data_IF_421973343559
#
_entry.id   IF_421973343559
#
_cell.length_a   1.000
_cell.length_b   1.000
_cell.length_c   1.000
_cell.angle_alpha   90.00
_cell.angle_beta   90.00
_cell.angle_gamma   90.00
#
_symmetry.space_group_name_H-M   'P 1'
#
loop_
_entity.id
_entity.type
_entity.pdbx_description
1 polymer ?
#
# COMPACT_ATOMS: atom_id res chain seq x y z
N UNK A 1 7.52 3.46 11.67
CA UNK A 1 8.08 4.88 10.79
C UNK A 1 6.52 5.45 10.68
N UNK A 2 6.98 6.84 10.40
CA UNK A 2 6.15 7.65 10.45
C UNK A 2 5.99 8.54 9.28
N UNK A 3 6.29 7.29 7.81
CA UNK A 3 6.19 8.00 6.59
C UNK A 3 4.75 8.25 6.22
N UNK A 4 4.28 9.02 6.97
CA UNK A 4 2.63 9.87 6.69
C UNK A 4 2.86 10.52 5.68
N UNK A 5 1.76 10.61 4.76
CA UNK A 5 1.80 11.89 3.55
C UNK A 5 2.16 12.98 4.07
N UNK A 6 1.89 13.44 5.54
CA UNK A 6 2.01 14.38 6.25
C UNK A 6 3.39 14.69 6.45
N UNK A 7 4.71 13.74 6.58
CA UNK A 7 6.08 13.62 7.00
C UNK A 7 6.45 14.19 5.66
N UNK A 8 5.77 14.00 4.33
CA UNK A 8 6.28 14.69 3.51
C UNK A 8 6.35 16.25 3.39
N UNK A 9 4.83 16.61 4.03
CA UNK A 9 5.10 17.86 4.09
C UNK A 9 5.90 18.61 5.02
N UNK A 10 6.96 18.29 5.73
CA UNK A 10 7.78 18.94 6.78
C UNK A 10 8.97 18.49 6.88
N UNK A 11 9.13 16.93 5.73
CA UNK A 11 10.31 16.82 5.56
C UNK A 11 10.97 17.59 4.38
N UNK A 12 12.02 17.52 3.51
CA UNK A 12 12.88 17.62 2.36
C UNK A 12 12.47 16.89 1.26
N UNK A 13 11.72 17.44 0.52
CA UNK A 13 10.94 16.84 -0.22
C UNK A 13 11.90 16.50 -1.67
N UNK A 14 12.06 15.23 -1.98
CA UNK A 14 13.59 15.60 -3.57
C UNK A 14 13.11 16.23 -4.32
N UNK A 15 13.93 16.81 -4.82
CA UNK A 15 13.83 17.84 -6.22
C UNK A 15 13.13 17.55 -7.05
N UNK A 16 13.44 15.97 -7.52
CA UNK A 16 12.67 15.32 -9.11
C UNK A 16 11.53 14.94 -8.22
N UNK A 17 10.80 14.92 -7.19
CA UNK A 17 9.53 14.76 -6.69
C UNK A 17 8.48 15.08 -7.93
N UNK A 18 7.44 14.70 -7.75
CA UNK A 18 6.37 15.28 -8.89
C UNK A 18 6.07 16.69 -8.16
N UNK A 19 5.82 16.82 -6.71
CA UNK A 19 5.37 18.70 -6.00
C UNK A 19 6.28 19.14 -6.93
N UNK A 20 7.91 19.07 -6.58
CA UNK A 20 8.55 20.07 -6.79
C UNK A 20 8.83 20.35 -8.52
N UNK A 21 8.67 18.80 -9.32
CA UNK A 21 8.69 19.70 -10.87
C UNK A 21 7.09 20.18 -11.28
N UNK A 22 5.67 20.03 -10.44
CA UNK A 22 4.94 20.88 -10.76
C UNK A 22 4.94 22.26 -9.99
N UNK A 23 5.25 22.33 -9.18
CA UNK A 23 5.76 23.63 -8.79
C UNK A 23 6.36 24.60 -9.05
N UNK A 24 7.48 23.99 -10.08
CA UNK A 24 8.37 24.58 -11.20
C UNK A 24 8.09 25.59 -12.22
N UNK A 25 6.27 24.98 -12.28
CA UNK A 25 5.82 25.09 -13.54
C UNK A 25 4.43 25.66 -13.17
N UNK A 26 3.81 25.18 -11.98
CA UNK A 26 2.62 25.77 -11.55
C UNK A 26 2.42 25.96 -9.94
N UNK A 27 2.98 26.61 -8.98
CA UNK A 27 2.97 26.48 -7.99
C UNK A 27 1.79 26.33 -6.78
N UNK A 28 0.68 27.15 -7.34
CA UNK A 28 -0.38 26.87 -7.14
C UNK A 28 -1.26 25.84 -7.39
N UNK A 29 -0.75 25.31 -8.42
CA UNK A 29 -1.73 23.91 -8.30
C UNK A 29 -0.70 22.60 -7.29
N UNK A 30 0.02 22.72 -7.62
CA UNK A 30 0.88 22.24 -6.83
C UNK A 30 0.93 21.99 -5.14
N UNK A 31 0.41 22.98 -4.37
CA UNK A 31 -0.01 23.62 -3.48
C UNK A 31 -1.53 23.28 -3.10
N UNK A 32 -2.00 23.54 -3.95
CA UNK A 32 -3.42 23.22 -4.25
C UNK A 32 -4.05 21.76 -4.37
N UNK A 33 -3.07 20.78 -4.62
CA UNK A 33 -2.96 19.50 -4.61
C UNK A 33 -2.22 18.51 -3.36
N UNK A 34 -1.50 19.40 -3.11
CA UNK A 34 -0.73 18.81 -1.44
C UNK A 34 -2.04 19.01 -0.40
N UNK A 35 -2.67 20.48 -0.56
CA UNK A 35 -3.55 20.64 0.61
C UNK A 35 -5.05 20.37 0.72
N UNK A 36 -4.61 19.57 -0.93
CA UNK A 36 -6.65 18.39 -0.94
C UNK A 36 -5.51 16.64 -0.90
N UNK A 37 -4.32 16.46 -0.53
CA UNK A 37 -4.43 15.29 0.27
C UNK A 37 -4.26 14.95 1.21
N UNK A 38 -3.31 16.62 2.18
CA UNK A 38 -3.38 16.89 3.48
C UNK A 38 -5.34 16.69 4.00
N UNK A 39 -6.43 17.19 3.30
CA UNK A 39 -7.86 17.63 3.44
C UNK A 39 -8.25 15.66 3.79
N UNK A 40 -7.92 15.30 2.39
CA UNK A 40 -8.26 14.22 2.39
C UNK A 40 -7.95 12.92 3.61
N UNK A 41 -6.52 13.04 3.99
CA UNK A 41 -5.53 12.11 5.14
C UNK A 41 -6.29 12.59 6.63
N UNK A 42 -6.22 13.81 6.93
CA UNK A 42 -7.15 14.13 8.19
C UNK A 42 -8.34 13.96 8.18
N UNK A 43 -9.61 14.06 7.19
CA UNK A 43 -10.54 13.53 7.20
C UNK A 43 -10.53 12.17 7.27
N UNK A 44 -9.70 10.90 7.03
CA UNK A 44 -10.06 9.50 7.06
C UNK A 44 -9.54 9.64 8.55
N UNK A 45 -8.44 10.08 8.66
CA UNK A 45 -7.98 10.41 10.33
C UNK A 45 -9.19 10.39 11.51
N UNK A 46 -10.00 11.08 10.88
CA UNK A 46 -10.98 11.43 12.04
C UNK A 46 -12.10 10.91 11.95
N UNK A 47 -12.40 9.24 11.01
CA UNK A 47 -13.19 8.73 11.33
C UNK A 47 -13.13 7.94 12.84
N UNK A 48 -13.93 7.38 13.94
CA UNK A 48 -13.64 6.99 14.33
C UNK A 48 -13.61 5.50 14.56
N UNK A 49 -12.93 4.57 15.39
CA UNK A 49 -12.40 3.18 15.49
C UNK A 49 -13.96 2.65 16.32
N UNK A 50 -14.27 1.47 16.17
CA UNK A 50 -13.81 0.86 14.66
C UNK A 50 -14.66 1.83 13.01
N UNK A 51 -14.15 1.57 12.30
CA UNK A 51 -14.56 1.93 11.13
C UNK A 51 -15.59 1.60 10.29
N UNK A 52 -15.95 0.26 10.32
CA UNK A 52 -17.04 -0.37 9.84
C UNK A 52 -18.27 0.05 10.69
N UNK A 53 -17.98 0.53 12.12
CA UNK A 53 -19.76 1.19 12.68
C UNK A 53 -19.62 2.19 12.63
N UNK A 54 -19.03 3.13 11.49
CA UNK A 54 -19.11 4.33 11.37
C UNK A 54 -18.93 5.22 10.01
N UNK A 55 -19.13 4.00 9.22
CA UNK A 55 -19.57 4.28 7.71
C UNK A 55 -20.01 5.38 7.21
N UNK A 56 -21.30 5.58 8.30
CA UNK A 56 -22.35 6.58 7.91
C UNK A 56 -22.29 8.18 8.80
N UNK A 57 -20.97 7.78 9.08
CA UNK A 57 -20.94 8.94 10.49
C UNK A 57 -20.91 10.45 9.68
N UNK A 58 -20.61 11.59 10.40
CA UNK A 58 -20.90 12.51 9.53
C UNK A 58 -19.63 12.91 9.38
N UNK A 59 -17.95 12.42 9.85
CA UNK A 59 -16.91 12.15 8.96
C UNK A 59 -16.28 11.55 8.32
N UNK A 60 -17.36 10.22 8.51
CA UNK A 60 -16.95 9.46 7.14
C UNK A 60 -17.57 9.98 6.06
N UNK A 61 -18.32 10.50 5.89
CA UNK A 61 -19.29 11.61 4.78
C UNK A 61 -18.20 13.07 4.39
N UNK A 62 -17.64 13.41 5.34
CA UNK A 62 -16.58 14.53 5.12
C UNK A 62 -15.27 14.04 4.65
N UNK A 63 -14.79 12.70 4.92
CA UNK A 63 -13.74 12.21 4.13
C UNK A 63 -14.30 11.61 3.03
N UNK A 64 -15.32 11.27 2.86
CA UNK A 64 -15.47 10.49 1.07
C UNK A 64 -15.92 11.89 0.06
N UNK A 65 -16.33 13.18 0.74
CA UNK A 65 -15.92 14.10 0.10
C UNK A 65 -15.16 14.76 -0.06
N UNK A 66 -14.04 14.73 0.46
CA UNK A 66 -12.50 15.01 0.32
C UNK A 66 -11.84 14.12 -0.57
N UNK A 67 -12.12 12.67 -0.29
CA UNK A 67 -11.72 12.25 -1.48
C UNK A 67 -11.61 12.34 -2.67
N UNK A 68 -13.30 12.66 -3.18
CA UNK A 68 -13.55 13.29 -4.21
C UNK A 68 -13.38 14.54 -4.68
N UNK A 69 -12.96 15.29 -3.84
CA UNK A 69 -12.58 16.59 -4.29
C UNK A 69 -11.27 16.58 -4.42
N UNK A 70 -10.83 15.98 -3.93
CA UNK A 70 -9.04 15.29 -4.73
C UNK A 70 -9.33 14.55 -6.04
N UNK A 71 -10.06 13.74 -6.08
CA UNK A 71 -10.00 12.73 -7.07
C UNK A 71 -10.52 14.24 -8.41
N UNK A 72 -11.29 14.95 -8.14
CA UNK A 72 -11.88 16.03 -9.23
C UNK A 72 -10.77 16.82 -9.33
N UNK A 73 -9.76 17.22 -8.31
CA UNK A 73 -8.73 18.36 -8.69
C UNK A 73 -7.39 17.61 -9.54
N UNK A 74 -7.01 16.05 -8.88
CA UNK A 74 -6.32 15.27 -10.09
C UNK A 74 -6.78 15.46 -11.35
N UNK A 75 -8.09 14.83 -11.63
CA UNK A 75 -8.43 14.46 -13.04
C UNK A 75 -8.48 15.78 -13.73
N UNK A 76 -9.24 17.07 -13.36
CA UNK A 76 -9.55 18.23 -14.16
C UNK A 76 -8.51 18.79 -13.98
N UNK A 77 -7.25 18.76 -13.23
CA UNK A 77 -6.56 19.99 -13.62
C UNK A 77 -4.75 19.49 -13.47
N UNK A 78 -4.12 18.39 -13.00
CA UNK A 78 -2.81 17.66 -12.38
C UNK A 78 -2.79 16.76 -13.83
N UNK A 79 -3.88 16.34 -14.28
CA UNK A 79 -3.73 15.30 -15.15
C UNK A 79 -3.55 15.73 -16.35
N UNK A 80 -4.65 17.63 -16.73
CA UNK A 80 -4.55 18.14 -18.04
C UNK A 80 -3.29 18.88 -18.25
N UNK A 81 -2.38 19.33 -16.89
CA UNK A 81 -1.40 19.96 -16.76
C UNK A 81 -0.41 19.37 -17.26
N UNK A 82 -0.12 18.22 -16.82
CA UNK A 82 1.00 17.49 -17.38
C UNK A 82 0.66 16.52 -19.02
N UNK A 83 -0.34 16.08 -19.43
CA UNK A 83 -0.51 15.98 -20.80
C UNK A 83 -0.63 17.20 -21.80
N UNK A 84 -1.28 18.13 -21.20
CA UNK A 84 -0.78 19.54 -22.48
C UNK A 84 0.15 20.21 -22.49
N UNK A 85 1.45 20.00 -21.82
CA UNK A 85 2.72 20.70 -21.15
C UNK A 85 3.89 19.66 -21.65
N UNK A 86 3.79 19.22 -22.71
CA UNK A 86 4.67 17.78 -23.25
C UNK A 86 5.88 18.08 -22.97
N UNK A 87 6.49 19.69 -23.54
CA UNK A 87 7.73 20.53 -23.26
C UNK A 87 8.40 20.63 -22.11
N UNK A 88 7.46 20.45 -21.19
CA UNK A 88 7.78 20.70 -19.99
C UNK A 88 7.96 19.38 -19.33
N UNK A 89 6.82 18.89 -19.51
CA UNK A 89 6.71 17.40 -18.65
C UNK A 89 7.03 16.45 -19.83
N UNK A 90 8.00 16.34 -20.10
CA UNK A 90 8.64 15.31 -21.14
C UNK A 90 9.17 14.17 -20.73
N UNK A 91 9.48 13.25 -21.24
CA UNK A 91 10.08 11.61 -21.04
C UNK A 91 11.22 11.88 -19.91
N UNK A 92 12.05 12.41 -20.19
CA UNK A 92 13.53 12.91 -19.09
C UNK A 92 13.33 12.81 -18.07
N UNK A 93 12.10 14.55 -17.66
CA UNK A 93 11.62 15.05 -16.32
C UNK A 93 10.71 13.93 -15.42
N UNK A 94 9.64 13.29 -16.82
CA UNK A 94 9.03 11.51 -16.10
C UNK A 94 9.68 10.86 -15.72
N UNK A 95 10.71 10.75 -16.25
CA UNK A 95 11.30 9.11 -16.02
C UNK A 95 12.28 9.70 -14.57
N UNK A 96 12.38 10.70 -14.19
CA UNK A 96 13.48 11.35 -13.03
C UNK A 96 12.24 11.33 -11.67
N UNK A 97 11.43 11.42 -11.79
CA UNK A 97 10.33 11.75 -10.81
C UNK A 97 9.57 10.49 -10.69
N UNK A 98 9.62 9.26 -11.76
CA UNK A 98 9.66 7.63 -11.33
C UNK A 98 10.42 7.33 -10.39
N UNK A 99 11.10 7.20 -11.11
CA UNK A 99 12.82 6.95 -10.56
C UNK A 99 12.63 7.56 -8.61
N UNK A 100 12.64 8.58 -8.70
CA UNK A 100 12.53 9.34 -7.08
C UNK A 100 11.69 8.57 -6.42
N UNK A 101 10.62 8.39 -7.06
CA UNK A 101 9.29 7.55 -6.35
C UNK A 101 9.70 6.27 -6.17
N UNK A 102 9.91 5.28 -6.87
CA UNK A 102 10.46 3.94 -6.62
C UNK A 102 11.78 3.77 -5.64
N UNK A 103 12.50 5.08 -5.53
CA UNK A 103 13.68 4.90 -4.76
C UNK A 103 13.09 5.04 -3.35
N UNK A 104 12.43 6.08 -3.06
CA UNK A 104 11.97 6.90 -1.85
C UNK A 104 10.62 6.36 -1.25
N UNK A 105 10.00 5.79 -1.95
CA UNK A 105 8.81 5.67 -1.56
C UNK A 105 8.63 3.66 -1.74
N UNK A 106 8.37 3.44 -3.02
CA UNK A 106 8.08 1.71 -3.35
C UNK A 106 9.29 0.89 -2.57
N UNK A 107 10.36 0.96 -2.82
CA UNK A 107 11.16 0.39 -2.60
C UNK A 107 11.30 0.59 -1.35
N UNK A 108 11.34 1.72 -0.39
CA UNK A 108 11.55 1.98 1.16
C UNK A 108 9.94 1.45 1.70
N UNK A 109 9.07 1.35 1.07
CA UNK A 109 7.78 0.29 1.66
C UNK A 109 8.13 -1.20 1.78
N UNK A 110 8.54 -1.52 0.57
CA UNK A 110 8.87 -2.88 0.39
C UNK A 110 9.81 -3.86 2.00
N UNK A 111 10.84 -2.87 1.54
CA UNK A 111 12.10 -3.47 2.51
C UNK A 111 11.24 -2.92 4.19
N UNK A 112 10.52 -2.33 4.49
CA UNK A 112 10.03 -2.33 6.28
C UNK A 112 9.01 -3.30 6.16
N UNK A 113 8.06 -3.58 4.77
CA UNK A 113 7.49 -4.67 4.78
C UNK A 113 8.00 -5.78 5.18
N UNK A 114 8.79 -6.35 4.47
CA UNK A 114 9.76 -7.31 4.55
C UNK A 114 10.50 -7.64 5.93
N UNK A 115 11.37 -6.16 6.17
CA UNK A 115 11.42 -6.44 8.08
C UNK A 115 10.74 -6.50 8.89
N UNK A 116 9.56 -6.37 8.92
CA UNK A 116 8.39 -6.33 10.25
C UNK A 116 7.49 -7.91 9.77
N UNK A 117 7.15 -8.55 8.51
CA UNK A 117 7.19 -9.91 8.73
C UNK A 117 8.25 -10.70 9.02
N UNK A 118 9.29 -10.29 8.74
CA UNK A 118 10.56 -11.17 9.52
C UNK A 118 10.10 -11.47 11.24
N UNK A 119 10.02 -10.04 11.44
CA UNK A 119 9.96 -9.95 13.20
C UNK A 119 8.60 -10.64 13.50
N UNK A 120 7.28 -10.49 12.72
CA UNK A 120 5.95 -11.41 12.70
C UNK A 120 6.39 -13.14 12.74
N UNK A 121 7.40 -13.38 11.96
CA UNK A 121 7.79 -14.65 11.79
C UNK A 121 8.08 -15.35 13.30
N UNK A 122 9.10 -14.36 13.62
CA UNK A 122 10.10 -15.00 14.97
C UNK A 122 8.84 -14.74 15.96
N UNK A 123 7.96 -13.95 16.15
CA UNK A 123 6.55 -13.81 17.00
C UNK A 123 5.61 -14.99 16.77
N UNK A 124 4.96 -15.24 15.61
CA UNK A 124 4.66 -16.83 15.80
C UNK A 124 5.10 -18.22 15.70
N UNK A 125 6.62 -18.05 15.32
CA UNK A 125 7.45 -19.24 15.58
C UNK A 125 7.53 -19.41 17.36
N UNK A 126 7.58 -18.14 18.20
CA UNK A 126 7.49 -17.77 19.67
C UNK A 126 6.19 -18.95 20.17
N UNK A 127 5.02 -18.40 19.45
CA UNK A 127 3.69 -19.18 19.98
C UNK A 127 3.35 -20.55 19.54
N UNK A 128 3.97 -21.09 18.56
CA UNK A 128 4.03 -22.06 17.93
C UNK A 128 4.27 -22.97 19.04
N UNK A 129 5.91 -22.42 19.28
CA UNK A 129 7.09 -23.57 20.77
C UNK A 129 6.27 -23.14 21.68
N UNK A 130 5.48 -22.14 21.97
CA UNK A 130 4.86 -21.88 23.54
C UNK A 130 3.56 -21.42 23.66
N UNK A 131 2.44 -21.69 23.20
CA UNK A 131 1.06 -21.18 23.17
C UNK A 131 0.76 -20.49 24.51
N UNK A 132 0.72 -19.44 24.76
CA UNK A 132 0.61 -18.27 26.19
C UNK A 132 -0.25 -17.18 25.43
N UNK A 133 -0.80 -16.82 26.32
CA UNK A 133 -1.53 -15.98 26.16
C UNK A 133 -0.66 -14.33 25.75
N UNK A 134 0.42 -14.17 26.44
CA UNK A 134 1.66 -13.45 26.05
C UNK A 134 1.97 -13.71 24.92
N UNK A 135 2.34 -14.74 24.39
CA UNK A 135 2.90 -15.32 23.30
C UNK A 135 1.78 -14.96 21.74
N UNK A 136 0.50 -14.75 22.43
CA UNK A 136 -0.40 -14.86 21.12
C UNK A 136 -0.53 -12.89 20.94
N UNK A 137 -0.43 -12.21 22.17
CA UNK A 137 -0.70 -11.06 21.86
C UNK A 137 0.46 -10.09 21.24
N UNK A 138 1.42 -10.75 21.86
CA UNK A 138 3.03 -10.07 21.02
C UNK A 138 2.65 -10.72 19.42
N UNK A 139 2.27 -11.88 19.09
CA UNK A 139 2.09 -12.14 17.58
C UNK A 139 1.10 -11.28 16.94
N UNK A 140 0.09 -11.13 17.86
CA UNK A 140 -1.14 -10.20 16.96
C UNK A 140 -0.96 -8.57 17.00
N UNK A 141 -0.15 -8.20 17.87
CA UNK A 141 0.19 -6.55 18.32
C UNK A 141 1.59 -6.57 16.79
N UNK A 142 2.24 -7.30 16.62
CA UNK A 142 2.97 -7.52 15.31
C UNK A 142 2.59 -7.48 14.14
N UNK A 143 1.43 -8.16 14.02
CA UNK A 143 0.57 -8.33 12.61
C UNK A 143 0.42 -6.85 12.36
N UNK A 144 -0.47 -6.21 13.47
CA UNK A 144 -0.84 -4.89 13.16
C UNK A 144 0.45 -4.23 12.24
N UNK A 145 1.54 -4.21 13.49
CA UNK A 145 2.68 -3.42 12.74
C UNK A 145 3.13 -4.02 11.10
N UNK A 146 3.17 -5.06 11.15
CA UNK A 146 3.80 -5.41 9.50
C UNK A 146 2.58 -5.36 8.47
N UNK A 147 0.98 -4.81 9.13
CA UNK A 147 0.18 -5.10 8.04
C UNK A 147 0.16 -3.15 7.60
N UNK A 148 0.73 -2.26 8.79
CA UNK A 148 1.22 -1.19 8.68
C UNK A 148 2.13 -0.72 6.84
N UNK A 149 2.62 -1.24 6.51
CA UNK A 149 3.75 -0.81 5.10
C UNK A 149 3.15 -1.84 4.15
N UNK A 150 2.03 -3.02 4.42
CA UNK A 150 1.33 -4.10 3.75
C UNK A 150 0.13 -2.91 3.01
N UNK A 151 -0.73 -2.25 4.06
CA UNK A 151 -1.58 -1.38 3.42
C UNK A 151 -0.73 -0.06 2.26
N UNK A 152 0.11 0.26 3.12
CA UNK A 152 1.05 1.71 2.57
C UNK A 152 1.32 1.14 1.17
N UNK A 153 1.61 -0.22 0.47
CA UNK A 153 1.22 -0.49 -0.52
C UNK A 153 0.97 -0.74 -1.65
N UNK A 154 -0.88 -0.68 -0.90
CA UNK A 154 -1.71 -0.62 -1.81
C UNK A 154 -2.35 0.85 -2.72
N UNK A 155 -1.35 1.45 -2.59
CA UNK A 155 -0.98 2.90 -3.20
C UNK A 155 -0.38 2.42 -4.60
N UNK A 156 0.16 1.50 -4.96
CA UNK A 156 1.04 0.87 -6.00
C UNK A 156 1.28 -0.19 -6.37
N UNK A 157 -0.20 -0.87 -6.09
CA UNK A 157 -0.58 -2.00 -6.86
C UNK A 157 -0.32 -2.08 -8.81
N UNK A 158 0.36 -1.87 -9.11
CA UNK A 158 0.59 -1.72 -10.69
C UNK A 158 2.04 -2.39 -10.99
N UNK A 159 2.19 -2.65 -12.44
CA UNK A 159 3.41 -3.06 -12.60
C UNK A 159 3.47 -4.30 -11.93
N UNK A 160 4.84 -5.15 -11.83
CA UNK A 160 5.54 -6.45 -11.43
C UNK A 160 4.31 -6.92 -10.41
N UNK A 161 3.85 -6.17 -9.43
CA UNK A 161 2.90 -6.51 -8.56
C UNK A 161 1.55 -6.98 -8.97
N UNK A 162 0.64 -6.30 -10.06
CA UNK A 162 -0.40 -6.44 -10.71
C UNK A 162 0.16 -7.76 -11.60
N UNK A 163 1.08 -7.95 -12.48
CA UNK A 163 1.33 -8.44 -13.71
C UNK A 163 1.79 -9.66 -12.98
N UNK A 164 1.90 -10.16 -12.00
CA UNK A 164 2.11 -11.47 -11.26
C UNK A 164 1.31 -11.98 -10.26
N UNK A 165 0.46 -10.99 -10.05
CA UNK A 165 -0.94 -11.10 -8.94
C UNK A 165 -0.71 -11.18 -7.46
N UNK A 166 0.58 -10.63 -7.23
CA UNK A 166 0.82 -10.95 -5.65
C UNK A 166 0.38 -10.53 -4.57
N UNK A 167 -0.44 -9.53 -4.65
CA UNK A 167 -1.26 -8.87 -3.87
C UNK A 167 -2.82 -9.81 -3.61
N UNK A 168 -3.41 -10.51 -4.69
CA UNK A 168 -4.40 -11.12 -4.75
C UNK A 168 -3.93 -12.58 -3.94
N UNK A 169 -2.49 -13.25 -4.29
CA UNK A 169 -2.15 -14.36 -3.75
C UNK A 169 -1.87 -14.27 -2.39
N UNK A 170 -1.26 -12.99 -1.76
CA UNK A 170 -0.89 -13.15 -0.29
C UNK A 170 -2.54 -12.04 0.80
N UNK A 171 -3.30 -11.82 0.00
CA UNK A 171 -4.33 -10.83 0.82
C UNK A 171 -5.44 -10.83 0.09
N UNK A 172 -6.39 -11.87 -0.46
CA UNK A 172 -7.30 -12.01 -1.15
C UNK A 172 -8.56 -11.63 -0.31
N UNK A 173 -9.29 -10.53 -1.29
CA UNK A 173 -10.27 -10.38 -0.96
C UNK A 173 -11.62 -10.16 -1.96
N UNK A 174 -13.11 -10.36 -0.99
CA UNK A 174 -13.65 -10.67 -0.30
C UNK A 174 -12.74 -12.64 0.23
N UNK A 175 -12.87 -12.42 1.20
CA UNK A 175 -12.38 -13.98 2.51
C UNK A 175 -13.30 -14.91 1.25
N UNK A 176 -13.31 -15.76 0.94
CA UNK A 176 -13.79 -17.28 0.65
C UNK A 176 -13.96 -18.15 2.19
N UNK A 177 -15.41 -17.41 2.75
CA UNK A 177 -15.62 -17.93 4.09
C UNK A 177 -16.22 -19.21 4.12
N UNK A 178 -16.95 -19.25 3.05
CA UNK A 178 -17.52 -20.45 2.50
C UNK A 178 -16.91 -22.15 2.11
N UNK A 179 -15.64 -21.48 1.52
CA UNK A 179 -14.66 -22.43 1.38
C UNK A 179 -13.93 -22.84 2.41
N UNK A 180 -13.77 -22.14 2.98
CA UNK A 180 -12.79 -22.00 4.79
C UNK A 180 -13.90 -23.19 5.60
N UNK A 181 -15.34 -22.49 5.79
CA UNK A 181 -15.96 -23.02 7.14
C UNK A 181 -15.88 -24.94 6.62
N UNK A 182 -16.47 -24.93 5.08
CA UNK A 182 -16.37 -26.26 4.26
C UNK A 182 -15.06 -27.25 4.60
N UNK A 183 -13.81 -26.68 4.36
CA UNK A 183 -12.73 -27.16 4.90
C UNK A 183 -12.67 -27.90 6.16
N UNK A 184 -12.86 -26.44 7.18
CA UNK A 184 -12.78 -27.10 8.74
C UNK A 184 -14.10 -28.45 8.93
N UNK A 185 -14.88 -28.32 8.65
CA UNK A 185 -16.06 -29.33 8.60
C UNK A 185 -16.00 -30.37 7.78
N UNK A 186 -14.59 -30.14 7.03
CA UNK A 186 -14.43 -31.66 6.66
C UNK A 186 -13.27 -32.43 7.21
N UNK A 187 -12.80 -31.97 8.33
CA UNK A 187 -11.39 -32.60 8.88
C UNK A 187 -10.38 -32.72 8.02
N UNK A 188 -10.35 -32.70 6.80
CA UNK A 188 -9.59 -32.79 5.96
C UNK A 188 -8.81 -31.10 5.70
N UNK A 189 -7.84 -30.89 6.31
CA UNK A 189 -6.65 -29.70 6.22
C UNK A 189 -5.66 -29.81 5.56
N UNK A 190 -5.55 -30.74 4.81
CA UNK A 190 -4.56 -30.27 3.93
C UNK A 190 -4.89 -29.60 2.51
N UNK A 191 -5.75 -29.38 2.54
CA UNK A 191 -6.38 -28.02 1.64
C UNK A 191 -6.03 -26.43 2.07
N UNK A 192 -5.64 -26.51 3.03
CA UNK A 192 -5.19 -25.26 3.86
C UNK A 192 -3.68 -25.68 4.07
N UNK A 193 -2.83 -26.21 3.57
CA UNK A 193 -1.46 -26.56 3.34
C UNK A 193 -1.26 -25.86 2.03
N UNK A 194 -0.44 -24.90 2.05
CA UNK A 194 0.11 -24.00 0.99
C UNK A 194 1.62 -25.01 0.22
N UNK A 195 1.42 -25.10 -1.27
CA UNK A 195 2.02 -25.84 -1.86
C UNK A 195 3.69 -25.52 -2.17
N UNK A 196 3.72 -24.07 -2.16
CA UNK A 196 4.65 -23.60 -2.95
C UNK A 196 4.50 -22.83 -3.88
N UNK A 197 3.03 -22.52 -4.85
CA UNK A 197 3.06 -22.63 -6.46
C UNK A 197 2.51 -21.25 -5.79
N UNK A 198 3.57 -19.88 -5.04
CA UNK A 198 2.82 -18.59 -4.82
C UNK A 198 3.09 -17.84 -5.72
N UNK A 199 4.21 -17.76 -6.48
CA UNK A 199 5.14 -17.27 -7.53
C UNK A 199 5.52 -17.41 -8.69
N UNK A 200 4.70 -17.75 -9.88
CA UNK A 200 5.05 -18.87 -11.12
C UNK A 200 5.91 -17.35 -11.87
N UNK A 201 6.75 -18.14 -12.65
CA UNK A 201 7.54 -17.66 -13.28
C UNK A 201 6.79 -17.08 -14.87
N UNK A 202 7.51 -16.86 -16.29
CA UNK A 202 7.24 -16.54 -17.21
C UNK A 202 6.64 -17.67 -18.08
N UNK A 203 6.84 -18.99 -17.32
CA UNK A 203 6.53 -20.48 -18.30
C UNK A 203 5.46 -20.98 -17.06
N UNK A 204 4.94 -20.39 -16.27
CA UNK A 204 3.90 -21.09 -15.11
C UNK A 204 4.91 -22.24 -14.19
N UNK A 205 6.42 -21.67 -14.43
CA UNK A 205 6.93 -22.85 -13.24
C UNK A 205 6.73 -21.78 -11.97
N UNK A 206 6.61 -22.92 -10.88
CA UNK A 206 6.73 -22.27 -9.14
C UNK A 206 8.07 -21.76 -9.05
N UNK A 207 8.32 -20.50 -8.94
CA UNK A 207 9.68 -20.10 -8.03
C UNK A 207 9.69 -19.74 -6.88
N UNK A 208 11.49 -20.57 -6.27
CA UNK A 208 11.36 -20.43 -5.28
C UNK A 208 11.62 -19.00 -4.21
N UNK A 209 11.97 -17.92 -4.48
CA UNK A 209 12.25 -16.79 -4.29
C UNK A 209 11.77 -15.61 -5.31
N UNK A 210 11.41 -14.32 -4.56
CA UNK A 210 10.69 -13.59 -5.50
C UNK A 210 12.49 -12.50 -6.65
N UNK A 211 13.02 -13.16 -5.90
CA UNK A 211 14.37 -12.72 -6.50
C UNK A 211 14.61 -13.64 -8.15
N UNK A 212 14.76 -14.77 -7.86
CA UNK A 212 14.12 -15.48 -8.96
C UNK A 212 13.17 -15.32 -10.00
N UNK A 213 12.58 -14.65 -9.43
CA UNK A 213 11.03 -14.19 -10.61
C UNK A 213 11.45 -13.13 -11.65
N UNK A 214 13.08 -12.26 -11.52
CA UNK A 214 13.41 -11.42 -12.15
C UNK A 214 14.55 -11.24 -13.32
N UNK A 215 14.66 -13.14 -13.20
CA UNK A 215 15.60 -13.41 -14.04
C UNK A 215 14.94 -14.19 -15.40
#
# INVERSE_FOLDING_TARGET
VNNDVMDLANSAIAANSLYNVIKTNDEKLANDTREAIKKAHDAILAIPAPFRSHINSAEALAAQQACADLADLLDKRLHPEIAQKEDVYNDAVLNEVVKTYVNDVVLPTYLDLKDEVAVLLEKVSALQKNPTDANFKAAAAQWIVARKPWETSEAFLFGPVADKGLDPNMDSWPLDADAIVNILNSGDFTKLQWNGEFITDENGDPVESIASAQN
#
